data_IF_273533579979
#
_entry.id   IF_273533579979
#
_cell.length_a   1.000
_cell.length_b   1.000
_cell.length_c   1.000
_cell.angle_alpha   90.00
_cell.angle_beta   90.00
_cell.angle_gamma   90.00
#
_symmetry.space_group_name_H-M   'P 1'
#
loop_
_entity.id
_entity.type
_entity.pdbx_description
1 polymer ?
#
# COMPACT_ATOMS: atom_id res chain seq x y z
N UNK A 1 -2.47 -22.39 13.19
CA UNK A 1 -1.72 -21.48 12.56
C UNK A 1 -2.73 -21.47 11.40
N UNK A 2 -3.47 -20.03 10.81
CA UNK A 2 -4.66 -19.81 10.36
C UNK A 2 -3.89 -19.27 8.64
N UNK A 3 -4.13 -19.45 8.05
CA UNK A 3 -4.00 -19.21 6.56
C UNK A 3 -4.94 -18.29 6.07
N UNK A 4 -4.70 -17.34 5.50
CA UNK A 4 -5.18 -16.23 4.60
C UNK A 4 -4.99 -16.72 3.83
N UNK A 5 -5.59 -16.99 2.57
CA UNK A 5 -5.87 -17.17 1.15
C UNK A 5 -6.08 -15.73 0.74
N UNK A 6 -5.17 -14.96 -0.12
CA UNK A 6 -5.62 -13.93 -0.59
C UNK A 6 -6.04 -14.57 -2.26
N UNK A 7 -7.00 -13.94 -2.88
CA UNK A 7 -7.06 -14.04 -4.22
C UNK A 7 -6.02 -14.18 -5.14
N UNK A 8 -6.43 -15.67 -5.99
CA UNK A 8 -5.20 -16.12 -6.90
C UNK A 8 -4.59 -14.64 -7.79
N UNK A 9 -5.01 -13.97 -8.38
CA UNK A 9 -4.80 -12.79 -8.79
C UNK A 9 -4.34 -11.64 -8.31
N UNK A 10 -4.05 -11.99 -6.86
CA UNK A 10 -3.22 -11.14 -6.00
C UNK A 10 -1.83 -10.18 -6.08
N UNK A 11 -1.22 -11.21 -6.67
CA UNK A 11 0.46 -10.85 -6.32
C UNK A 11 0.81 -9.91 -5.17
N UNK A 12 0.89 -10.62 -3.98
CA UNK A 12 1.04 -9.81 -2.87
C UNK A 12 2.45 -9.08 -2.53
N UNK A 13 2.62 -7.75 -2.58
CA UNK A 13 3.61 -7.19 -2.71
C UNK A 13 4.21 -6.69 -1.05
N UNK A 14 3.66 -5.99 -0.81
CA UNK A 14 3.76 -4.93 0.82
C UNK A 14 2.52 -5.14 1.89
N UNK A 15 3.19 -5.27 2.92
CA UNK A 15 2.34 -5.77 4.09
C UNK A 15 2.39 -4.48 5.23
N UNK A 16 0.92 -4.05 5.61
CA UNK A 16 1.39 -3.12 6.87
C UNK A 16 0.39 -3.19 7.91
N UNK A 17 0.40 -2.88 8.99
CA UNK A 17 -0.11 -2.88 10.61
C UNK A 17 -0.84 -1.79 10.67
N UNK A 18 -2.15 -1.83 10.85
CA UNK A 18 -2.74 -0.52 11.24
C UNK A 18 -3.67 -0.47 12.46
N UNK A 19 -4.20 -0.28 13.17
CA UNK A 19 -5.10 -0.03 14.19
C UNK A 19 -5.54 -1.32 14.30
N UNK A 20 -4.66 -2.16 14.36
CA UNK A 20 -5.39 -4.17 14.65
C UNK A 20 -5.58 -4.75 13.67
N UNK A 21 -5.60 -3.93 12.11
CA UNK A 21 -5.55 -5.06 11.10
C UNK A 21 -4.62 -4.87 9.88
N UNK A 22 -4.34 -6.15 9.19
CA UNK A 22 -2.88 -5.79 8.45
C UNK A 22 -3.45 -5.82 6.91
N UNK A 23 -3.00 -4.72 6.43
CA UNK A 23 -3.30 -4.44 5.10
C UNK A 23 -2.07 -5.11 3.92
N UNK A 24 -2.63 -5.39 2.98
CA UNK A 24 -1.72 -6.11 1.68
C UNK A 24 -2.43 -5.50 0.58
N UNK A 25 -1.34 -5.13 -0.27
CA UNK A 25 -1.53 -4.52 -1.45
C UNK A 25 -1.15 -5.23 -2.64
N UNK A 26 -2.18 -5.50 -3.34
CA UNK A 26 -2.06 -6.53 -4.59
C UNK A 26 -1.52 -6.16 -5.96
N UNK A 27 -0.28 -6.27 -6.16
CA UNK A 27 -0.08 -5.32 -7.83
C UNK A 27 -0.86 -6.09 -8.77
N UNK A 28 -1.32 -7.30 -8.97
CA UNK A 28 -1.88 -8.09 -10.14
C UNK A 28 -3.24 -7.62 -10.16
N UNK A 29 -3.93 -7.17 -8.89
CA UNK A 29 -5.61 -7.55 -8.62
C UNK A 29 -5.25 -5.39 -8.82
N UNK A 30 -4.29 -4.84 -8.64
CA UNK A 30 -4.65 -2.99 -8.27
C UNK A 30 -5.58 -2.88 -6.97
N UNK A 31 -5.44 -3.60 -6.02
CA UNK A 31 -6.35 -3.51 -4.84
C UNK A 31 -5.17 -3.24 -3.28
N UNK A 32 -6.20 -3.24 -2.63
CA UNK A 32 -5.51 -3.28 -1.02
C UNK A 32 -6.85 -4.97 -0.53
N UNK A 33 -5.65 -5.68 0.15
CA UNK A 33 -7.07 -6.59 1.17
C UNK A 33 -6.80 -5.94 2.59
N UNK A 34 -7.60 -6.29 3.08
CA UNK A 34 -7.55 -6.19 4.58
C UNK A 34 -7.99 -7.48 5.36
N UNK A 35 -7.01 -7.45 7.11
CA UNK A 35 -6.99 -8.95 7.51
C UNK A 35 -7.62 -8.05 8.91
N UNK A 36 -8.54 -7.86 9.61
CA UNK A 36 -9.23 -7.40 10.87
C UNK A 36 -8.37 -8.26 11.94
N UNK A 37 -7.89 -7.84 13.08
CA UNK A 37 -7.73 -8.68 14.20
C UNK A 37 -8.16 -10.14 14.62
N UNK A 38 -9.43 -10.15 14.00
CA UNK A 38 -10.13 -10.94 14.27
C UNK A 38 -9.83 -12.55 13.38
N UNK A 39 -8.81 -11.62 12.34
CA UNK A 39 -9.02 -12.94 11.17
C UNK A 39 -9.54 -12.77 9.90
N UNK A 40 -10.73 -12.02 10.26
CA UNK A 40 -11.51 -11.78 8.78
C UNK A 40 -11.13 -11.08 8.16
N UNK A 41 -10.72 -11.85 6.49
CA UNK A 41 -10.37 -11.56 5.41
C UNK A 41 -11.20 -10.37 4.56
N UNK A 42 -11.24 -9.82 4.15
CA UNK A 42 -11.88 -8.26 2.97
C UNK A 42 -10.65 -8.62 2.22
N UNK A 43 -11.22 -9.25 1.09
CA UNK A 43 -10.62 -9.36 -0.31
C UNK A 43 -9.93 -8.23 -1.02
N UNK A 44 -11.25 -7.35 -1.18
CA UNK A 44 -10.87 -5.95 -1.72
C UNK A 44 -11.07 -4.55 -0.23
N UNK A 45 -10.83 -4.16 0.10
CA UNK A 45 -10.72 -3.20 1.38
C UNK A 45 -10.63 -1.88 0.23
N UNK A 46 -9.77 -1.59 -0.71
CA UNK A 46 -9.95 -0.07 -1.48
C UNK A 46 -8.83 -1.22 -2.98
N UNK A 47 -9.06 0.09 -4.05
CA UNK A 47 -8.61 -0.05 -5.63
C UNK A 47 -7.32 0.78 -5.46
N UNK A 48 -6.29 0.36 -6.54
CA UNK A 48 -5.80 1.65 -7.31
C UNK A 48 -6.36 2.35 -8.20
N UNK A 49 -5.70 3.42 -8.79
CA UNK A 49 -5.88 3.51 -9.99
C UNK A 49 -5.47 3.24 -11.24
N UNK A 50 -6.36 2.77 -12.37
CA UNK A 50 -6.00 1.27 -13.45
C UNK A 50 -4.31 1.83 -13.56
N UNK A 51 -3.97 0.61 -14.05
CA UNK A 51 -2.47 0.32 -14.29
C UNK A 51 -1.60 0.81 -12.97
N UNK A 52 -1.55 1.38 -11.96
CA UNK A 52 -1.17 1.61 -10.66
C UNK A 52 -0.12 0.12 -10.40
N UNK A 53 1.15 0.01 -10.01
CA UNK A 53 1.91 -0.86 -9.62
C UNK A 53 1.99 -0.65 -8.15
N UNK A 54 1.53 -0.72 -6.92
CA UNK A 54 1.86 -0.69 -5.61
C UNK A 54 2.98 -1.51 -5.28
N UNK A 55 4.09 -1.14 -4.49
CA UNK A 55 5.06 -2.05 -4.33
C UNK A 55 5.20 -1.84 -2.89
N UNK A 56 4.76 -0.58 -2.15
CA UNK A 56 5.39 -0.57 -0.76
C UNK A 56 4.11 0.55 -0.19
N UNK A 57 3.85 -0.05 1.20
CA UNK A 57 2.61 0.65 2.31
C UNK A 57 3.29 1.08 3.74
N UNK A 58 2.77 2.00 3.66
CA UNK A 58 2.75 2.82 4.90
C UNK A 58 1.56 2.95 5.46
N UNK A 59 1.57 3.28 7.53
CA UNK A 59 -0.16 3.92 7.99
C UNK A 59 0.51 5.05 8.33
N UNK A 60 -0.82 5.82 8.53
CA UNK A 60 -0.11 7.14 9.62
C UNK A 60 -1.68 6.99 11.35
N UNK A 61 -1.26 7.76 11.46
CA UNK A 61 -1.39 6.69 13.23
C UNK A 61 -2.90 7.75 12.78
N UNK A 62 -3.34 8.35 12.49
CA UNK A 62 -5.13 8.37 11.73
C UNK A 62 -5.54 7.23 10.91
N UNK A 63 -4.96 6.04 10.51
CA UNK A 63 -5.11 4.69 9.92
C UNK A 63 -5.00 5.06 8.14
N UNK A 64 -4.80 5.91 7.72
CA UNK A 64 -4.47 5.93 6.33
C UNK A 64 -3.34 5.50 6.03
N UNK A 65 -3.69 4.67 4.49
CA UNK A 65 -2.71 4.07 4.03
C UNK A 65 -1.74 4.77 2.69
N UNK A 66 -0.76 5.09 3.06
CA UNK A 66 0.05 5.33 1.67
C UNK A 66 0.71 4.22 1.13
N UNK A 67 0.71 4.38 -0.12
CA UNK A 67 1.19 3.01 -1.22
C UNK A 67 2.09 4.02 -2.32
N UNK A 68 3.35 3.16 -2.38
CA UNK A 68 3.99 3.74 -3.53
C UNK A 68 3.64 2.87 -4.69
N UNK A 69 3.41 3.69 -6.03
CA UNK A 69 3.28 3.61 -7.23
C UNK A 69 4.33 3.25 -7.72
N UNK A 70 4.97 2.01 -8.03
CA UNK A 70 6.67 1.97 -9.41
C UNK A 70 6.48 2.42 -10.48
N UNK A 71 5.28 2.52 -11.04
CA UNK A 71 5.24 2.97 -12.34
C UNK A 71 5.29 4.33 -12.44
N UNK A 72 4.70 5.36 -11.77
CA UNK A 72 4.85 6.84 -11.83
C UNK A 72 5.40 7.39 -10.74
N UNK A 73 6.30 6.65 -9.87
CA UNK A 73 6.90 7.28 -8.75
C UNK A 73 5.65 8.18 -7.84
N UNK A 74 4.27 7.79 -7.84
CA UNK A 74 3.53 8.64 -6.86
C UNK A 74 3.47 7.98 -5.39
N UNK A 75 3.14 8.44 -4.77
CA UNK A 75 2.21 8.36 -3.26
C UNK A 75 0.99 8.38 -3.47
N UNK A 76 0.23 6.96 -3.48
CA UNK A 76 -1.41 7.17 -3.36
C UNK A 76 -1.53 7.18 -1.82
N UNK A 77 -2.76 7.55 -1.81
CA UNK A 77 -3.36 7.97 -0.34
C UNK A 77 -5.15 7.06 -0.66
N UNK A 78 -5.09 6.15 0.70
CA UNK A 78 -6.44 5.48 0.76
C UNK A 78 -7.42 6.36 1.84
N UNK A 79 -8.27 6.81 1.35
CA UNK A 79 -9.02 7.67 2.33
C UNK A 79 -10.28 7.11 3.34
N UNK A 80 -10.54 6.02 1.97
CA UNK A 80 -11.54 5.04 2.91
C UNK A 80 -11.98 4.02 2.25
N UNK A 81 -12.75 2.90 3.23
CA UNK A 81 -12.62 1.78 2.89
C UNK A 81 -13.68 1.87 1.77
N UNK A 82 -13.57 0.89 0.63
CA UNK A 82 -13.95 0.81 -0.78
C UNK A 82 -14.11 1.57 -2.00
N UNK A 83 -12.74 2.95 -1.46
CA UNK A 83 -12.23 3.78 -1.87
C UNK A 83 -11.72 3.40 -3.38
N UNK A 84 -11.09 4.18 -3.84
CA UNK A 84 -10.39 4.65 -5.27
C UNK A 84 -8.73 5.14 -4.51
N UNK A 85 -7.91 4.70 -4.13
CA UNK A 85 -6.48 5.83 -4.03
C UNK A 85 -6.24 6.98 -4.20
N UNK A 86 -6.10 8.05 -4.01
CA UNK A 86 -5.60 9.67 -4.59
C UNK A 86 -4.35 9.69 -4.62
N UNK A 87 -3.60 10.36 -5.66
CA UNK A 87 -2.43 11.37 -5.50
C UNK A 87 -2.37 11.81 -4.36
N UNK A 88 -1.45 11.58 -3.34
CA UNK A 88 -0.93 12.82 -2.67
C UNK A 88 0.15 13.08 -2.92
N UNK A 89 1.29 12.46 -3.44
CA UNK A 89 2.72 13.25 -3.83
C UNK A 89 3.39 12.44 -5.28
N UNK A 90 4.21 13.11 -5.74
CA UNK A 90 4.73 12.68 -6.54
C UNK A 90 6.46 12.33 -5.94
N UNK A 91 6.86 11.34 -6.67
CA UNK A 91 8.67 11.45 -5.98
C UNK A 91 9.33 12.03 -7.49
N UNK A 92 10.45 12.33 -7.52
CA UNK A 92 11.00 12.44 -8.61
C UNK A 92 11.28 11.33 -9.87
N UNK A 93 11.64 11.66 -11.04
CA UNK A 93 11.50 10.70 -11.75
C UNK A 93 12.69 9.96 -11.76
N UNK A 94 13.89 10.34 -11.17
CA UNK A 94 15.10 9.99 -11.33
C UNK A 94 15.17 9.26 -9.63
N UNK A 95 14.15 8.92 -9.10
CA UNK A 95 13.94 8.68 -7.78
C UNK A 95 13.86 6.64 -8.18
N UNK A 96 14.27 5.64 -7.60
CA UNK A 96 13.78 4.79 -7.61
C UNK A 96 12.98 4.17 -6.30
N UNK A 97 12.05 4.69 -5.90
CA UNK A 97 11.32 4.66 -4.37
C UNK A 97 11.07 3.03 -4.07
N UNK A 98 11.68 2.45 -3.29
CA UNK A 98 11.80 0.88 -2.84
C UNK A 98 10.76 0.51 -1.42
N UNK A 99 10.49 1.48 -0.75
CA UNK A 99 9.93 1.53 0.23
C UNK A 99 9.38 3.08 0.65
N UNK A 100 8.45 2.78 1.96
CA UNK A 100 8.30 3.77 2.34
C UNK A 100 7.85 3.77 3.70
N UNK A 101 8.30 4.22 4.62
CA UNK A 101 8.37 3.86 5.84
C UNK A 101 8.05 5.48 6.62
N UNK A 102 7.13 5.19 8.14
CA UNK A 102 6.99 6.70 8.83
C UNK A 102 7.94 6.42 9.95
N UNK A 103 8.96 7.43 9.92
CA UNK A 103 9.67 7.77 11.32
C UNK A 103 8.33 8.85 11.57
N UNK A 104 8.29 8.94 13.24
CA UNK A 104 6.67 9.72 14.15
C UNK A 104 7.64 10.95 13.96
N UNK A 105 6.53 11.93 12.79
CA UNK A 105 6.79 13.11 12.43
C UNK A 105 6.12 13.02 10.67
N UNK A 106 6.13 12.00 10.03
CA UNK A 106 5.75 12.10 8.31
C UNK A 106 6.57 12.12 7.63
N UNK A 107 8.33 11.36 7.59
CA UNK A 107 9.08 11.58 6.62
C UNK A 107 8.64 10.58 5.57
N UNK A 108 9.06 9.85 3.86
CA UNK A 108 8.87 9.02 3.71
C UNK A 108 10.02 8.99 3.31
N UNK A 109 10.50 7.57 3.72
CA UNK A 109 11.90 7.78 3.00
C UNK A 109 12.12 6.66 1.75
N UNK A 110 12.87 7.06 0.72
CA UNK A 110 12.83 6.29 -0.80
C UNK A 110 14.51 6.14 -0.82
N UNK A 111 14.17 5.28 -0.71
CA UNK A 111 16.21 4.28 -0.94
C UNK A 111 16.50 4.62 -2.56
N UNK A 112 17.63 5.13 -3.11
CA UNK A 112 18.17 5.49 -4.19
C UNK A 112 19.09 4.32 -4.46
N UNK A 113 19.06 3.34 -5.73
CA UNK A 113 20.22 2.78 -6.12
C UNK A 113 21.13 3.66 -6.63
N UNK A 114 22.34 3.99 -6.33
CA UNK A 114 23.59 4.75 -7.29
C UNK A 114 23.77 3.77 -8.05
N UNK A 115 24.05 3.82 -9.09
CA UNK A 115 24.58 3.43 -10.37
C UNK A 115 25.90 3.51 -9.90
#
# INVERSE_FOLDING_TARGET
>A
MEHFALANTSWPTALVESRGAVYCSNDRAGTISKISGEGKLTETFASFPLGSKPIALSADTRGRLYALDWRTGDILVVLREGGTAVRFASVPPETLPFSITREYRGVFFIWRRRA
#
